data_IF_945270105063
#
_entry.id   IF_945270105063
#
_cell.length_a   1.000
_cell.length_b   1.000
_cell.length_c   1.000
_cell.angle_alpha   90.00
_cell.angle_beta   90.00
_cell.angle_gamma   90.00
#
_symmetry.space_group_name_H-M   'P 1'
#
loop_
_entity.id
_entity.type
_entity.pdbx_description
1 polymer ?
#
# COMPACT_ATOMS: atom_id res chain seq x y z
N UNK A 1 -1.62 34.42 11.75
CA UNK A 1 -2.03 33.34 11.30
C UNK A 1 -2.08 32.01 12.03
N UNK A 2 -3.51 32.04 11.40
CA UNK A 2 -4.02 30.69 12.26
C UNK A 2 -3.68 29.61 11.24
N UNK A 3 -3.12 28.60 12.03
CA UNK A 3 -2.62 27.36 11.29
C UNK A 3 -3.98 26.49 11.24
N UNK A 4 -4.15 26.56 10.40
CA UNK A 4 -5.39 25.57 10.34
C UNK A 4 -5.08 24.26 10.48
N UNK A 5 -5.11 23.70 11.99
CA UNK A 5 -4.73 22.18 12.37
C UNK A 5 -5.95 22.01 11.31
N UNK A 6 -5.60 20.98 11.12
CA UNK A 6 -6.70 20.01 9.94
C UNK A 6 -6.61 19.26 10.93
N UNK A 7 -7.93 19.37 11.70
CA UNK A 7 -8.50 18.15 12.59
C UNK A 7 -8.59 17.28 12.00
N UNK A 8 -7.77 15.96 11.79
CA UNK A 8 -7.78 14.80 11.10
C UNK A 8 -8.56 13.95 12.13
N UNK A 9 -9.92 13.24 11.56
CA UNK A 9 -10.66 12.43 12.69
C UNK A 9 -9.70 11.42 13.33
N UNK A 10 -9.66 10.91 14.55
CA UNK A 10 -8.59 10.33 15.07
C UNK A 10 -8.59 8.90 14.77
N UNK A 11 -9.95 8.32 13.97
CA UNK A 11 -10.08 7.48 13.28
C UNK A 11 -9.00 7.12 12.27
N UNK A 12 -9.11 8.32 11.80
CA UNK A 12 -8.43 8.53 10.29
C UNK A 12 -6.65 8.55 10.77
N UNK A 13 -6.67 9.07 11.58
CA UNK A 13 -5.12 9.59 12.05
C UNK A 13 -5.21 7.79 12.77
N UNK A 14 -5.32 6.83 13.36
CA UNK A 14 -5.17 5.89 13.97
C UNK A 14 -4.49 4.70 13.11
N UNK A 15 -5.69 4.78 11.63
CA UNK A 15 -5.22 3.94 10.33
C UNK A 15 -4.35 4.47 9.60
N UNK A 16 -3.79 5.87 9.90
CA UNK A 16 -2.90 5.83 9.24
C UNK A 16 -1.50 6.16 10.01
N UNK A 17 -1.20 5.79 11.01
CA UNK A 17 0.12 5.67 12.10
C UNK A 17 0.50 4.27 12.08
N UNK A 18 -0.88 3.24 12.62
CA UNK A 18 -0.61 2.37 12.58
C UNK A 18 -1.08 0.79 11.59
N UNK A 19 -1.91 1.32 10.78
CA UNK A 19 -2.04 0.39 9.37
C UNK A 19 -2.02 0.87 8.06
N UNK A 20 -1.46 2.16 7.42
CA UNK A 20 -1.06 2.72 6.50
C UNK A 20 -0.70 1.45 5.47
N UNK A 21 0.50 1.05 6.04
CA UNK A 21 1.44 0.19 5.28
C UNK A 21 0.35 -1.15 4.75
N UNK A 22 -0.34 -1.17 5.41
CA UNK A 22 -1.06 -2.72 5.36
C UNK A 22 -2.56 -2.71 4.94
N UNK A 23 -3.28 -1.32 4.79
CA UNK A 23 -3.91 -0.66 4.02
C UNK A 23 -3.66 -0.21 2.90
N UNK A 24 -2.08 0.11 2.58
CA UNK A 24 -2.03 0.60 1.22
C UNK A 24 -1.62 -1.06 0.08
N UNK A 25 -1.25 -2.05 0.97
CA UNK A 25 -0.88 -3.35 0.33
C UNK A 25 -2.00 -3.98 -0.10
N UNK A 26 -3.24 -3.91 0.81
CA UNK A 26 -4.64 -4.02 0.83
C UNK A 26 -5.36 -3.78 -0.15
N UNK A 27 -5.33 -2.60 -0.35
CA UNK A 27 -5.56 -1.79 -1.18
C UNK A 27 -4.96 -1.88 -2.72
N UNK A 28 -3.92 -1.72 -2.77
CA UNK A 28 -2.54 -2.38 -3.92
C UNK A 28 -3.01 -4.10 -4.66
N UNK A 29 -3.24 -4.85 -3.54
CA UNK A 29 -3.78 -6.41 -4.00
C UNK A 29 -5.54 -6.53 -4.13
N UNK A 30 -5.63 -5.66 -4.11
CA UNK A 30 -7.54 -5.54 -4.77
C UNK A 30 -7.39 -4.77 -6.16
N UNK A 31 -6.75 -3.42 -6.18
CA UNK A 31 -6.67 -3.02 -7.29
C UNK A 31 -6.03 -3.87 -8.48
N UNK A 32 -4.85 -4.48 -8.13
CA UNK A 32 -4.09 -5.64 -8.95
C UNK A 32 -5.23 -6.85 -9.74
N UNK A 33 -5.98 -7.53 -8.56
CA UNK A 33 -6.75 -8.42 -8.76
C UNK A 33 -7.56 -7.76 -9.89
N UNK A 34 -8.77 -6.57 -9.92
CA UNK A 34 -9.73 -6.21 -10.25
C UNK A 34 -9.00 -5.61 -11.94
N UNK A 35 -7.65 -4.90 -11.74
CA UNK A 35 -7.03 -4.55 -13.29
C UNK A 35 -6.65 -6.18 -13.81
N UNK A 36 -6.81 -7.09 -13.10
CA UNK A 36 -6.21 -8.38 -14.27
C UNK A 36 -7.55 -8.88 -14.56
N UNK A 37 -8.79 -9.31 -14.25
CA UNK A 37 -9.96 -9.16 -14.14
C UNK A 37 -10.29 -8.69 -15.78
N UNK A 38 -10.50 -7.15 -15.61
CA UNK A 38 -10.90 -6.05 -17.03
C UNK A 38 -9.63 -6.70 -17.75
N UNK A 39 -7.87 -7.17 -17.41
CA UNK A 39 -8.10 -6.99 -18.51
C UNK A 39 -7.57 -8.30 -19.63
N UNK A 40 -8.29 -9.50 -18.34
CA UNK A 40 -8.86 -10.81 -19.12
C UNK A 40 -9.93 -10.82 -20.31
N UNK A 41 -11.16 -10.26 -19.55
CA UNK A 41 -12.40 -9.46 -20.39
C UNK A 41 -11.82 -8.54 -21.38
N UNK A 42 -10.86 -7.66 -21.59
CA UNK A 42 -10.81 -6.55 -22.42
C UNK A 42 -9.62 -7.07 -23.53
N UNK A 43 -8.59 -7.71 -23.37
CA UNK A 43 -7.72 -8.02 -24.09
C UNK A 43 -6.80 -6.95 -24.41
N UNK A 44 -6.64 -6.23 -24.15
CA UNK A 44 -5.84 -4.78 -24.19
C UNK A 44 -4.80 -4.98 -23.61
N UNK A 45 -3.67 -4.40 -24.05
CA UNK A 45 -2.23 -4.57 -23.32
C UNK A 45 -1.85 -3.35 -22.71
N UNK A 46 -2.90 -2.61 -22.62
CA UNK A 46 -2.16 -1.30 -21.84
C UNK A 46 -3.25 -1.81 -20.29
N UNK A 47 -3.70 -2.63 -20.02
CA UNK A 47 -4.16 -3.17 -18.72
C UNK A 47 -3.33 -4.14 -18.32
N UNK A 48 -2.26 -4.71 -18.94
CA UNK A 48 -1.60 -5.44 -18.90
C UNK A 48 -0.28 -4.81 -17.75
N UNK A 49 -0.55 -3.55 -18.72
CA UNK A 49 0.94 -2.58 -17.84
C UNK A 49 0.53 -2.00 -17.14
N UNK A 50 -0.94 -2.41 -16.16
CA UNK A 50 -1.55 -1.53 -15.36
C UNK A 50 -0.99 -2.54 -13.96
N UNK A 51 -1.42 -3.79 -14.27
CA UNK A 51 -1.51 -5.34 -13.69
C UNK A 51 0.07 -5.32 -13.31
N UNK A 52 0.94 -4.89 -14.02
CA UNK A 52 2.38 -5.21 -14.04
C UNK A 52 2.50 -4.03 -13.07
N UNK A 53 2.39 -3.14 -12.94
CA UNK A 53 2.64 -1.83 -12.41
C UNK A 53 2.12 -1.84 -11.29
N UNK A 54 1.07 -2.57 -10.74
CA UNK A 54 0.44 -2.95 -9.69
C UNK A 54 1.31 -4.09 -8.56
N UNK A 55 2.05 -5.34 -9.26
CA UNK A 55 2.54 -6.14 -8.64
C UNK A 55 3.98 -5.60 -8.07
N UNK A 56 4.53 -4.32 -8.94
CA UNK A 56 5.67 -4.26 -8.87
C UNK A 56 5.21 -3.14 -7.53
N UNK A 57 4.18 -2.50 -7.44
CA UNK A 57 4.39 -1.67 -6.56
C UNK A 57 3.88 -2.70 -4.94
N UNK A 58 3.28 -3.60 -5.26
CA UNK A 58 3.00 -4.54 -4.09
C UNK A 58 4.89 -5.20 -3.45
N UNK A 59 5.44 -5.64 -4.44
CA UNK A 59 6.64 -6.01 -4.16
C UNK A 59 7.51 -5.08 -3.23
N UNK A 60 7.06 -3.77 -3.81
CA UNK A 60 8.18 -2.49 -3.00
C UNK A 60 7.74 -2.18 -1.66
N UNK A 61 5.95 -2.00 -1.68
CA UNK A 61 5.60 -2.48 -0.20
C UNK A 61 5.84 -3.25 0.64
N UNK A 62 5.77 -4.85 0.18
CA UNK A 62 6.40 -5.66 1.11
C UNK A 62 7.68 -5.75 0.85
N UNK A 63 8.87 -5.73 0.77
CA UNK A 63 9.91 -5.06 1.29
C UNK A 63 10.30 -4.05 2.00
N UNK A 64 9.70 -2.91 1.96
CA UNK A 64 9.28 -2.15 2.86
C UNK A 64 9.17 -2.76 4.26
N UNK A 65 7.62 -3.25 4.15
CA UNK A 65 7.38 -4.16 5.35
C UNK A 65 8.61 -4.91 5.82
N UNK A 66 9.60 -6.03 5.09
CA UNK A 66 10.14 -6.86 6.03
C UNK A 66 11.54 -5.88 6.63
N UNK A 67 11.85 -4.85 5.78
CA UNK A 67 12.84 -3.89 6.42
C UNK A 67 12.13 -3.37 7.45
N UNK A 68 11.17 -2.54 7.58
CA UNK A 68 10.62 -2.22 9.38
C UNK A 68 10.34 -3.48 10.25
N UNK A 69 10.44 -4.88 9.95
CA UNK A 69 10.05 -5.88 10.90
C UNK A 69 11.78 -6.12 11.22
N UNK A 70 12.39 -6.31 10.21
CA UNK A 70 14.26 -6.13 10.95
C UNK A 70 14.46 -5.04 11.83
N UNK A 71 14.02 -3.79 11.22
CA UNK A 71 15.05 -2.79 12.18
C UNK A 71 14.04 -2.80 13.46
N UNK A 72 12.93 -2.98 13.66
CA UNK A 72 11.98 -3.43 15.41
C UNK A 72 12.85 -4.82 15.77
N UNK A 73 13.31 -5.88 15.07
CA UNK A 73 14.05 -6.58 15.75
C UNK A 73 15.49 -6.33 16.17
N UNK A 74 15.83 -5.64 15.24
CA UNK A 74 17.41 -5.09 15.34
C UNK A 74 17.16 -4.23 16.14
N UNK A 75 16.41 -3.67 17.07
CA UNK A 75 16.17 -2.47 17.79
C UNK A 75 16.08 -3.04 19.22
N UNK A 76 15.08 -4.38 19.44
CA UNK A 76 15.28 -5.33 20.88
C UNK A 76 16.26 -5.67 21.11
N UNK A 77 17.06 -6.48 20.07
CA UNK A 77 18.50 -6.88 20.19
C UNK A 77 19.26 -6.23 20.87
N UNK A 78 19.22 -4.91 21.13
CA UNK A 78 20.14 -3.70 21.27
C UNK A 78 20.01 -3.31 22.59
#
# INVERSE_FOLDING_TARGET
MEKNSIILPEWRRRLLENHLLITLILFELILSVVFLIISYLIGKIYLRGIAVGLIIAGLTSLVAYLFQIMAMKRKINN
#
